data_IF_680020413874
#
_entry.id   IF_680020413874
#
_cell.length_a   1.000
_cell.length_b   1.000
_cell.length_c   1.000
_cell.angle_alpha   90.00
_cell.angle_beta   90.00
_cell.angle_gamma   90.00
#
_symmetry.space_group_name_H-M   'P 1'
#
loop_
_entity.id
_entity.type
_entity.pdbx_description
1 polymer ?
#
# COMPACT_ATOMS: atom_id res chain seq x y z
N UNK A 1 -17.81 16.41 19.15
CA UNK A 1 -17.03 14.57 19.47
C UNK A 1 -15.73 15.24 19.76
N UNK A 2 -15.00 13.96 20.70
CA UNK A 2 -13.41 13.91 20.44
C UNK A 2 -13.29 13.42 19.33
N UNK A 3 -12.25 14.18 18.56
CA UNK A 3 -11.71 13.34 17.22
C UNK A 3 -11.11 12.33 17.44
N UNK A 4 -11.38 10.73 17.31
CA UNK A 4 -10.60 10.07 17.23
C UNK A 4 -9.30 9.85 16.99
N UNK A 5 -8.71 9.09 17.34
CA UNK A 5 -7.13 8.83 16.78
C UNK A 5 -6.83 8.84 15.46
N UNK A 6 -7.80 8.07 14.61
CA UNK A 6 -7.74 7.83 12.98
C UNK A 6 -8.27 9.02 12.59
N UNK A 7 -9.30 9.62 13.07
CA UNK A 7 -9.85 10.76 12.37
C UNK A 7 -8.85 12.15 12.23
N UNK A 8 -7.87 11.71 13.27
CA UNK A 8 -6.54 12.87 13.33
C UNK A 8 -5.69 12.33 12.26
N UNK A 9 -5.43 11.01 12.24
CA UNK A 9 -4.33 10.48 11.14
C UNK A 9 -5.23 11.18 9.63
N UNK A 10 -6.28 10.96 9.27
CA UNK A 10 -7.21 11.00 8.29
C UNK A 10 -7.08 12.86 7.90
N UNK A 11 -6.60 13.69 8.93
CA UNK A 11 -6.97 15.01 8.29
C UNK A 11 -5.10 15.70 8.57
N UNK A 12 -4.14 14.70 8.99
CA UNK A 12 -2.94 15.33 8.92
C UNK A 12 -1.80 15.50 7.34
N UNK A 13 -2.92 15.28 6.30
CA UNK A 13 -2.24 15.04 4.73
C UNK A 13 -1.50 16.46 4.28
N UNK A 14 -0.90 17.29 4.86
CA UNK A 14 -0.31 18.30 4.15
C UNK A 14 1.18 18.01 4.17
N UNK A 15 1.46 17.91 2.70
CA UNK A 15 2.91 17.72 1.96
C UNK A 15 4.13 18.96 3.04
N UNK A 16 3.69 19.74 3.72
CA UNK A 16 4.62 21.08 4.15
C UNK A 16 4.24 20.65 5.93
N UNK A 17 3.52 20.13 6.07
CA UNK A 17 3.45 19.37 8.05
C UNK A 17 3.36 18.60 8.86
N UNK A 18 3.12 17.29 7.35
CA UNK A 18 2.38 16.03 7.71
C UNK A 18 3.47 15.02 8.83
N UNK A 19 4.78 15.46 8.31
CA UNK A 19 5.85 14.96 9.07
C UNK A 19 5.73 14.76 11.04
N UNK A 20 5.64 16.30 10.93
CA UNK A 20 5.86 16.55 12.60
C UNK A 20 4.79 16.09 13.16
N UNK A 21 3.35 16.50 12.46
CA UNK A 21 2.22 16.21 12.97
C UNK A 21 1.77 14.74 13.39
N UNK A 22 2.57 13.79 12.69
CA UNK A 22 2.02 12.30 12.29
C UNK A 22 3.22 11.77 13.39
N UNK A 23 4.24 12.42 13.65
CA UNK A 23 5.28 12.20 14.60
C UNK A 23 4.55 12.14 16.26
N UNK A 24 3.82 13.28 16.18
CA UNK A 24 3.18 13.84 17.55
C UNK A 24 1.87 12.81 18.02
N UNK A 25 1.30 12.22 16.41
CA UNK A 25 -0.05 11.67 16.75
C UNK A 25 0.37 10.05 17.07
N UNK A 26 1.92 9.76 16.30
CA UNK A 26 2.61 8.37 16.87
C UNK A 26 3.20 8.09 17.77
N UNK A 27 3.38 9.07 18.49
CA UNK A 27 3.76 9.22 19.47
C UNK A 27 2.94 9.03 21.32
N UNK A 28 1.68 8.91 20.62
CA UNK A 28 0.57 8.91 21.35
C UNK A 28 0.20 7.54 21.53
N UNK A 29 0.87 6.40 21.15
CA UNK A 29 0.67 5.22 21.23
C UNK A 29 1.66 4.19 21.70
N UNK A 30 1.90 3.36 21.82
CA UNK A 30 2.73 2.58 22.49
C UNK A 30 3.83 2.15 21.82
N UNK A 31 5.30 2.07 22.31
CA UNK A 31 6.38 1.90 21.07
C UNK A 31 5.85 0.40 21.19
N UNK A 32 6.21 0.43 19.21
CA UNK A 32 5.61 -0.81 18.71
C UNK A 32 4.18 -1.43 18.31
N UNK A 33 3.55 -0.44 18.76
CA UNK A 33 2.17 -0.51 18.70
C UNK A 33 1.99 -0.23 16.57
N UNK A 34 1.17 -1.62 16.22
CA UNK A 34 1.06 -1.65 14.53
C UNK A 34 0.49 -0.61 13.81
N UNK A 35 -0.52 -0.61 14.71
CA UNK A 35 -1.00 1.03 13.92
C UNK A 35 -0.44 2.25 13.66
N UNK A 36 0.55 2.72 14.88
CA UNK A 36 1.24 3.46 15.05
C UNK A 36 1.98 3.44 13.88
N UNK A 37 2.72 2.04 13.85
CA UNK A 37 3.85 1.92 12.53
C UNK A 37 3.66 1.92 11.21
N UNK A 38 2.26 1.57 10.97
CA UNK A 38 1.59 2.05 9.60
C UNK A 38 1.79 2.64 8.95
N UNK A 39 0.80 3.74 9.83
CA UNK A 39 0.87 4.93 9.77
C UNK A 39 2.28 6.00 9.76
N UNK A 40 3.01 5.63 10.58
CA UNK A 40 4.56 6.45 10.22
C UNK A 40 5.01 5.68 9.17
N UNK A 41 4.94 4.84 8.48
CA UNK A 41 5.03 3.89 7.33
C UNK A 41 4.60 4.87 5.90
N UNK A 42 2.90 5.27 6.44
CA UNK A 42 2.41 6.26 5.39
C UNK A 42 2.84 7.36 5.16
N UNK A 43 3.21 8.22 6.14
CA UNK A 43 3.89 9.00 5.86
C UNK A 43 5.39 9.44 5.36
N UNK A 44 6.21 8.76 5.80
CA UNK A 44 7.35 8.21 4.68
C UNK A 44 7.26 7.87 3.65
N UNK A 45 6.18 7.30 2.96
CA UNK A 45 5.74 6.91 1.18
C UNK A 45 5.49 7.89 0.71
N UNK A 46 4.18 8.52 1.71
CA UNK A 46 3.47 10.17 1.40
C UNK A 46 4.87 10.96 0.95
N UNK A 47 5.64 10.96 1.56
CA UNK A 47 7.16 11.68 1.29
C UNK A 47 8.22 11.56 0.55
N UNK A 48 7.96 9.86 0.14
CA UNK A 48 8.94 9.38 -1.15
C UNK A 48 10.47 8.80 -0.58
N UNK A 49 10.04 8.60 1.02
CA UNK A 49 10.79 7.92 1.83
C UNK A 49 11.08 6.21 1.48
N UNK A 50 11.18 5.56 0.41
CA UNK A 50 11.10 4.55 0.42
C UNK A 50 11.82 3.50 1.19
N UNK A 51 13.07 3.91 1.54
CA UNK A 51 14.10 3.25 2.05
C UNK A 51 13.69 3.00 3.96
N UNK A 52 12.79 4.22 4.52
CA UNK A 52 12.27 4.38 5.55
C UNK A 52 10.84 3.55 5.75
N UNK A 53 10.05 3.29 4.53
CA UNK A 53 8.62 2.69 4.57
C UNK A 53 9.23 1.43 4.81
N UNK A 54 10.08 0.44 4.13
CA UNK A 54 10.18 -0.81 4.13
C UNK A 54 10.53 -1.44 5.61
N UNK A 55 11.06 -1.08 6.31
CA UNK A 55 11.33 -1.85 7.47
C UNK A 55 9.80 -1.41 8.86
N UNK A 56 9.50 -0.02 8.40
CA UNK A 56 8.29 -0.22 9.39
C UNK A 56 7.22 -0.78 8.69
N UNK A 57 6.76 -0.48 7.80
CA UNK A 57 5.49 -1.91 6.99
C UNK A 57 5.93 -2.92 7.47
N UNK A 58 7.13 -3.73 7.22
CA UNK A 58 7.21 -5.10 8.18
C UNK A 58 7.21 -5.57 9.37
N UNK A 59 7.47 -4.46 10.36
CA UNK A 59 7.10 -4.15 11.59
C UNK A 59 5.72 -3.93 12.30
N UNK A 60 5.21 -3.56 11.29
CA UNK A 60 3.23 -3.24 11.49
C UNK A 60 2.96 -4.43 11.16
N UNK A 61 3.12 -4.91 9.83
CA UNK A 61 2.42 -5.84 9.53
C UNK A 61 3.10 -7.27 10.40
N UNK A 62 4.47 -7.83 10.59
CA UNK A 62 4.49 -8.88 11.61
C UNK A 62 4.25 -8.48 13.08
N UNK A 63 4.19 -7.27 13.76
CA UNK A 63 3.06 -7.26 14.81
C UNK A 63 1.35 -7.51 14.90
N UNK A 64 0.72 -7.53 13.60
CA UNK A 64 -0.55 -7.89 12.91
C UNK A 64 -1.24 -6.48 13.61
N UNK A 65 -0.97 -5.72 12.34
CA UNK A 65 -1.91 -4.66 11.83
C UNK A 65 -2.81 -5.52 11.24
N UNK A 66 -4.26 -4.57 11.86
CA UNK A 66 -5.59 -5.19 11.87
C UNK A 66 -6.36 -4.98 10.68
N UNK A 67 -7.34 -5.75 10.12
CA UNK A 67 -8.09 -5.08 9.55
C UNK A 67 -7.60 -4.52 8.14
N UNK A 68 -8.97 -3.62 7.57
CA UNK A 68 -8.13 -2.95 6.06
C UNK A 68 -6.47 -2.95 6.29
N UNK A 69 -6.04 -2.25 6.78
CA UNK A 69 -4.71 -1.78 6.98
C UNK A 69 -3.73 -3.19 6.74
N UNK A 70 -4.18 -4.43 7.05
CA UNK A 70 -3.24 -5.33 6.69
C UNK A 70 -3.17 -5.22 5.51
N UNK A 71 -3.94 -5.76 4.79
CA UNK A 71 -4.29 -5.67 2.96
C UNK A 71 -3.11 -4.24 2.59
N UNK A 72 -3.97 -3.43 2.93
CA UNK A 72 -3.12 -2.00 2.58
C UNK A 72 -1.70 -2.01 2.62
N UNK A 73 -1.17 -2.07 4.56
CA UNK A 73 0.06 -2.73 4.38
C UNK A 73 1.07 -3.26 3.60
N UNK A 74 0.51 -4.55 3.39
CA UNK A 74 0.87 -5.59 2.14
C UNK A 74 1.26 -4.30 0.75
N UNK A 75 0.19 -3.96 0.55
CA UNK A 75 0.22 -3.12 -0.81
C UNK A 75 1.46 -2.02 -0.93
N UNK A 76 1.26 -1.19 0.28
CA UNK A 76 2.45 0.15 1.09
C UNK A 76 3.63 -0.59 0.87
N UNK A 77 3.65 -2.07 0.89
CA UNK A 77 5.32 -2.41 1.26
C UNK A 77 5.58 -2.83 -0.05
N UNK A 78 4.98 -3.65 -0.87
CA UNK A 78 4.92 -4.26 -2.41
C UNK A 78 5.44 -2.62 -3.68
N UNK A 79 5.53 -1.79 -3.25
CA UNK A 79 5.92 -0.77 -4.27
C UNK A 79 7.35 -0.29 -3.66
N UNK A 80 7.90 -0.26 -2.40
CA UNK A 80 9.03 0.17 -2.24
C UNK A 80 10.19 -0.85 -2.11
N UNK A 81 9.95 -2.22 -2.24
CA UNK A 81 10.40 -3.04 -2.71
C UNK A 81 10.88 -3.55 -3.84
N UNK A 82 9.80 -3.25 -4.91
CA UNK A 82 9.88 -3.06 -6.50
C UNK A 82 11.00 -2.23 -6.80
N UNK A 83 10.95 -1.67 -5.92
CA UNK A 83 11.87 0.24 -6.29
C UNK A 83 13.51 -0.11 -6.12
N UNK A 84 13.59 -0.83 -4.74
CA UNK A 84 15.10 -1.84 -4.55
C UNK A 84 15.53 -2.47 -5.11
N UNK A 85 14.96 -3.03 -6.10
CA UNK A 85 15.16 -4.44 -6.92
C UNK A 85 14.60 -5.46 -6.14
N UNK A 86 14.34 -5.85 -5.25
CA UNK A 86 13.46 -7.21 -4.23
C UNK A 86 12.18 -7.52 -4.88
N UNK A 87 12.30 -7.36 -6.20
CA UNK A 87 10.40 -7.71 -6.82
C UNK A 87 9.85 -9.05 -6.95
N UNK A 88 10.94 -9.77 -6.60
CA UNK A 88 11.03 -11.20 -6.41
C UNK A 88 10.30 -11.54 -4.91
N UNK A 89 10.51 -10.69 -3.57
CA UNK A 89 9.98 -10.35 -2.44
C UNK A 89 8.67 -9.87 -2.58
N UNK A 90 8.46 -8.94 -3.46
CA UNK A 90 6.96 -7.96 -3.56
C UNK A 90 6.29 -8.79 -4.51
N UNK A 91 6.53 -9.81 -5.43
CA UNK A 91 5.46 -10.68 -5.62
C UNK A 91 5.15 -11.73 -4.79
N UNK A 92 5.70 -12.23 -4.06
CA UNK A 92 5.80 -13.44 -2.80
C UNK A 92 4.70 -12.76 -1.68
N UNK A 93 4.13 -11.61 -1.58
CA UNK A 93 3.46 -10.85 -0.55
C UNK A 93 2.09 -11.38 -1.01
N UNK A 94 1.05 -11.71 0.01
CA UNK A 94 0.11 -12.29 -0.38
C UNK A 94 -1.07 -11.06 -0.62
N UNK A 95 -0.57 -10.07 -0.89
CA UNK A 95 -1.60 -8.47 -1.16
C UNK A 95 -2.00 -8.66 -2.79
N UNK A 96 -1.60 -9.14 -3.02
CA UNK A 96 -1.77 -9.84 -5.00
C UNK A 96 -2.76 -10.26 -4.89
N UNK A 97 -3.99 -10.25 -4.15
CA UNK A 97 -5.44 -11.16 -4.50
C UNK A 97 -6.41 -10.14 -5.18
N UNK A 98 -6.95 -10.96 -6.02
CA UNK A 98 -8.09 -10.17 -6.91
C UNK A 98 -9.34 -9.84 -6.01
N UNK A 99 -9.76 -8.96 -5.90
CA UNK A 99 -11.45 -8.58 -5.04
C UNK A 99 -11.67 -8.44 -3.60
N UNK A 100 -10.01 -7.66 -3.40
CA UNK A 100 -9.71 -7.16 -1.60
C UNK A 100 -10.96 -5.80 -1.99
N UNK A 101 -11.72 -5.40 -0.84
CA UNK A 101 -12.26 -4.27 -0.46
C UNK A 101 -11.63 -3.31 -0.40
N UNK A 102 -10.29 -3.11 0.41
CA UNK A 102 -9.79 -2.32 1.36
C UNK A 102 -8.77 -1.86 0.30
N UNK A 103 -8.24 -2.45 -0.84
CA UNK A 103 -6.88 -2.32 -1.77
C UNK A 103 -7.65 -1.50 -3.38
N UNK A 104 -8.64 -2.46 -3.34
CA UNK A 104 -9.50 -2.74 -4.63
C UNK A 104 -8.25 -2.84 -5.91
N UNK A 105 -8.20 -2.50 -7.19
CA UNK A 105 -7.32 -3.02 -7.91
C UNK A 105 -6.16 -2.56 -7.63
N UNK A 106 -6.16 -1.82 -6.50
CA UNK A 106 -4.24 -1.14 -6.58
C UNK A 106 -3.57 -2.40 -6.29
N UNK A 107 -3.65 -3.48 -5.23
CA UNK A 107 -3.05 -5.18 -5.16
C UNK A 107 -2.35 -5.41 -6.24
N UNK A 108 -3.29 -5.86 -7.59
CA UNK A 108 -3.00 -6.11 -8.54
C UNK A 108 -2.59 -5.28 -9.36
N UNK A 109 -2.41 -3.80 -9.50
CA UNK A 109 -1.31 -3.14 -9.89
C UNK A 109 0.17 -3.31 -9.55
N UNK A 110 0.41 -3.50 -8.36
CA UNK A 110 1.29 -3.26 -7.84
C UNK A 110 2.20 -4.73 -7.93
N UNK A 111 1.71 -5.99 -7.69
CA UNK A 111 1.45 -7.39 -8.61
C UNK A 111 1.92 -7.21 -10.16
N UNK A 112 1.50 -6.85 -10.88
CA UNK A 112 1.61 -6.15 -12.13
C UNK A 112 3.32 -5.55 -12.36
N UNK A 113 3.26 -5.00 -11.62
CA UNK A 113 4.55 -3.46 -11.60
C UNK A 113 6.13 -4.50 -11.01
N UNK A 114 5.56 -5.61 -9.84
CA UNK A 114 6.33 -6.38 -9.67
C UNK A 114 6.93 -7.59 -10.32
N UNK A 115 5.87 -7.97 -10.90
CA UNK A 115 5.96 -9.29 -12.10
C UNK A 115 7.23 -8.69 -13.87
N UNK A 116 6.66 -7.55 -13.87
CA UNK A 116 7.24 -6.84 -14.65
C UNK A 116 8.67 -6.53 -14.64
N UNK A 117 9.14 -5.87 -13.55
CA UNK A 117 10.56 -5.47 -12.90
C UNK A 117 11.29 -7.52 -12.91
N UNK A 118 10.27 -8.22 -12.12
CA UNK A 118 10.98 -9.28 -12.57
C UNK A 118 11.37 -10.10 -14.12
N UNK A 119 10.66 -9.18 -14.50
CA UNK A 119 10.94 -9.93 -16.14
C UNK A 119 10.02 -11.12 -16.76
N UNK A 120 8.36 -11.16 -15.73
CA UNK A 120 7.60 -11.82 -16.44
C UNK A 120 6.61 -11.01 -17.03
N UNK A 121 6.99 -10.55 -17.69
CA UNK A 121 6.06 -9.62 -18.95
C UNK A 121 4.64 -9.91 -19.13
N UNK A 122 4.60 -11.31 -19.61
CA UNK A 122 3.00 -11.69 -20.30
C UNK A 122 2.03 -11.88 -18.70
N UNK A 123 2.48 -12.43 -17.90
CA UNK A 123 1.63 -12.59 -16.37
C UNK A 123 1.42 -10.89 -15.99
N UNK A 124 2.50 -10.17 -16.03
CA UNK A 124 2.14 -8.69 -15.69
C UNK A 124 1.18 -8.19 -16.75
N UNK A 125 1.20 -8.51 -17.94
CA UNK A 125 -0.19 -7.83 -18.99
C UNK A 125 -1.30 -8.53 -18.40
N UNK A 126 -1.44 -10.01 -17.63
CA UNK A 126 -2.45 -10.39 -18.02
C UNK A 126 -3.03 -10.25 -16.41
N UNK A 127 -2.18 -9.72 -15.37
CA UNK A 127 -2.74 -9.05 -14.18
C UNK A 127 -3.12 -7.98 -14.06
N UNK A 128 -2.85 -6.94 -15.25
CA UNK A 128 -3.00 -5.55 -15.12
C UNK A 128 -4.09 -5.13 -16.11
N UNK A 129 -4.38 -6.29 -17.37
CA UNK A 129 -5.43 -6.33 -17.75
C UNK A 129 -6.78 -6.84 -17.31
N UNK A 130 -6.63 -7.82 -16.34
CA UNK A 130 -7.96 -8.58 -15.67
C UNK A 130 -7.80 -7.24 -14.73
N UNK A 131 -7.35 -6.58 -14.48
CA UNK A 131 -7.84 -5.56 -13.12
C UNK A 131 -8.17 -4.07 -13.91
N UNK A 132 -8.01 -4.06 -14.79
CA UNK A 132 -8.68 -3.00 -15.86
C UNK A 132 -9.53 -3.13 -16.19
N UNK A 133 -10.28 -4.92 -16.76
CA UNK A 133 -11.43 -5.28 -17.29
C UNK A 133 -12.84 -4.37 -16.90
N UNK A 134 -12.91 -4.69 -15.35
CA UNK A 134 -14.31 -4.29 -14.63
C UNK A 134 -14.03 -2.70 -15.21
N UNK A 135 -13.37 -1.67 -15.47
CA UNK A 135 -13.56 -0.76 -15.76
C UNK A 135 -13.36 -0.07 -16.97
N UNK A 136 -13.34 -0.53 -17.96
CA UNK A 136 -13.16 -0.45 -19.27
C UNK A 136 -15.10 -0.68 -19.74
N UNK A 137 -15.55 0.24 -20.25
CA UNK A 137 -16.80 1.10 -20.49
C UNK A 137 -16.85 -0.45 -21.96
N UNK A 138 -17.68 -1.22 -21.63
CA UNK A 138 -18.23 -1.96 -22.93
C UNK A 138 -19.30 -0.79 -23.78
N UNK A 139 -19.61 -0.17 -23.81
CA UNK A 139 -20.04 0.38 -24.56
C UNK A 139 -19.97 1.38 -25.71
N UNK A 140 -18.74 0.67 -26.30
CA UNK A 140 -17.76 0.76 -27.69
C UNK A 140 -19.06 -0.56 -28.86
N UNK A 141 -19.02 0.46 -29.62
CA UNK A 141 -20.64 -0.28 -30.53
C UNK A 141 -19.46 -1.28 -31.18
N UNK A 142 -17.94 -1.27 -31.30
CA UNK A 142 -17.12 -2.19 -31.91
C UNK A 142 -17.39 -3.45 -31.39
N UNK A 143 -17.56 -3.62 -30.60
CA UNK A 143 -17.21 -4.77 -29.56
C UNK A 143 -18.45 -5.75 -29.89
N UNK A 144 -19.69 -5.14 -30.51
CA UNK A 144 -21.39 -6.02 -30.69
C UNK A 144 -20.99 -6.75 -32.16
#
# INVERSE_FOLDING_TARGET
MRDSWNDRVDSSWDPEQTLEAMHQLVAERLPGDPEALYEWASVHDFLGREAEVIPLCRVALGAGVGGDKESQGVVQLTSPLRNVGQAAVAIALPGGRPDDPSTGSAGQAFLALALYDEGRHDEALSVALLALAPTLSLDCVVCR
#
